data_IF_810502996143
#
_entry.id   IF_810502996143
#
_cell.length_a   1.000
_cell.length_b   1.000
_cell.length_c   1.000
_cell.angle_alpha   90.00
_cell.angle_beta   90.00
_cell.angle_gamma   90.00
#
_symmetry.space_group_name_H-M   'P 1'
#
loop_
_entity.id
_entity.type
_entity.pdbx_description
1 polymer ?
#
# COMPACT_ATOMS: atom_id res chain seq x y z
N UNK A 1 46.13 32.36 0.88
CA UNK A 1 45.63 33.20 0.10
C UNK A 1 46.03 33.43 -1.46
N UNK A 2 45.19 32.79 -2.20
CA UNK A 2 45.47 33.16 -3.52
C UNK A 2 44.69 34.40 -3.97
N UNK A 3 45.31 35.27 -4.30
CA UNK A 3 44.75 36.93 -4.72
C UNK A 3 43.54 36.72 -5.71
N UNK A 4 42.73 37.15 -5.29
CA UNK A 4 40.94 37.08 -6.30
C UNK A 4 41.90 38.23 -7.18
N UNK A 5 42.23 38.91 -7.05
CA UNK A 5 42.44 40.00 -8.41
C UNK A 5 43.31 39.17 -9.53
N UNK A 6 43.90 37.78 -9.02
CA UNK A 6 44.62 37.34 -10.33
C UNK A 6 43.63 36.50 -11.28
N UNK A 7 42.97 36.13 -10.70
CA UNK A 7 41.34 35.35 -10.74
C UNK A 7 40.56 36.19 -12.08
N UNK A 8 40.70 37.16 -11.65
CA UNK A 8 39.65 38.52 -12.21
C UNK A 8 40.30 38.85 -13.42
N UNK A 9 41.47 39.26 -13.41
CA UNK A 9 42.15 38.97 -14.62
C UNK A 9 42.53 38.21 -15.22
N UNK A 10 42.77 37.08 -15.85
CA UNK A 10 42.62 35.99 -16.09
C UNK A 10 41.24 35.43 -16.97
N UNK A 11 40.04 35.61 -16.15
CA UNK A 11 38.59 35.44 -16.51
C UNK A 11 38.24 36.52 -17.30
N UNK A 12 38.63 37.61 -17.25
CA UNK A 12 38.31 38.77 -18.04
C UNK A 12 39.41 38.35 -19.40
N UNK A 13 40.28 38.23 -19.65
CA UNK A 13 40.83 37.63 -21.20
C UNK A 13 40.09 36.38 -21.47
N UNK A 14 40.08 35.54 -20.57
CA UNK A 14 39.07 34.62 -21.62
C UNK A 14 38.08 34.87 -21.81
N UNK A 15 37.49 35.63 -21.48
CA UNK A 15 35.82 36.49 -21.80
C UNK A 15 36.43 37.18 -23.32
N UNK A 16 36.94 37.80 -22.85
CA UNK A 16 37.34 38.92 -23.93
C UNK A 16 37.91 38.19 -25.56
N UNK A 17 38.78 37.01 -25.24
CA UNK A 17 38.79 36.02 -26.18
C UNK A 17 37.68 35.41 -26.85
N UNK A 18 36.48 34.69 -26.10
CA UNK A 18 35.40 33.91 -26.20
C UNK A 18 34.83 35.13 -27.31
N UNK A 19 34.36 36.08 -26.77
CA UNK A 19 34.03 37.19 -27.53
C UNK A 19 34.12 37.35 -28.80
N UNK A 20 35.56 37.31 -29.69
CA UNK A 20 35.87 37.50 -30.73
C UNK A 20 35.76 36.42 -31.91
N UNK A 21 35.18 35.23 -31.52
CA UNK A 21 34.59 34.25 -32.05
C UNK A 21 32.92 34.03 -31.69
N UNK A 22 32.10 34.08 -32.84
CA UNK A 22 31.20 34.01 -32.11
C UNK A 22 30.98 32.50 -31.74
N UNK A 23 31.25 31.66 -32.30
CA UNK A 23 31.53 30.40 -32.39
C UNK A 23 31.91 29.53 -31.36
N UNK A 24 32.63 30.77 -30.35
CA UNK A 24 33.03 30.26 -29.26
C UNK A 24 32.39 30.08 -28.13
N UNK A 25 31.37 31.78 -28.29
CA UNK A 25 30.65 31.87 -27.07
C UNK A 25 29.52 30.98 -27.45
N UNK A 26 28.97 30.93 -28.23
CA UNK A 26 27.93 29.98 -28.40
C UNK A 26 28.39 28.61 -27.50
N UNK A 27 29.55 27.39 -28.21
CA UNK A 27 30.18 26.59 -27.45
C UNK A 27 30.22 26.94 -25.75
N UNK A 28 30.59 28.12 -25.29
CA UNK A 28 30.77 28.42 -24.12
C UNK A 28 29.68 28.47 -23.39
N UNK A 29 28.45 29.00 -24.07
CA UNK A 29 26.98 28.94 -23.26
C UNK A 29 26.34 27.74 -22.99
N UNK A 30 26.52 26.74 -24.22
CA UNK A 30 25.82 25.54 -24.58
C UNK A 30 26.55 24.64 -22.99
N UNK A 31 27.77 24.73 -23.12
CA UNK A 31 28.62 23.67 -22.10
C UNK A 31 28.25 24.34 -20.76
N UNK A 32 27.74 25.57 -20.35
CA UNK A 32 27.41 26.18 -19.51
C UNK A 32 26.15 25.25 -18.46
N UNK A 33 24.97 26.01 -19.79
CA UNK A 33 23.86 24.94 -19.63
C UNK A 33 23.82 24.26 -19.14
N UNK A 34 24.42 23.07 -20.20
CA UNK A 34 24.56 21.78 -19.99
C UNK A 34 25.12 21.24 -18.79
N UNK A 35 26.52 21.87 -17.87
CA UNK A 35 26.59 22.03 -16.79
C UNK A 35 25.94 22.01 -15.68
N UNK A 36 25.30 23.37 -16.00
CA UNK A 36 23.99 23.03 -14.56
C UNK A 36 23.08 22.47 -14.60
N UNK A 37 22.67 21.78 -15.80
CA UNK A 37 21.39 21.05 -16.22
C UNK A 37 21.63 19.18 -15.28
N UNK A 38 23.24 19.14 -15.72
CA UNK A 38 23.61 17.72 -15.17
C UNK A 38 24.32 18.06 -13.78
N UNK A 39 24.09 19.23 -13.11
CA UNK A 39 24.31 19.29 -11.40
C UNK A 39 23.46 19.09 -11.21
N UNK A 40 21.78 19.85 -11.61
CA UNK A 40 20.68 19.35 -11.18
C UNK A 40 20.06 18.01 -10.81
N UNK A 41 20.33 17.35 -12.11
CA UNK A 41 20.22 15.90 -12.41
C UNK A 41 20.81 15.01 -11.06
N UNK A 42 22.47 15.18 -11.23
CA UNK A 42 23.14 14.71 -9.91
C UNK A 42 22.34 14.54 -8.46
N UNK A 43 22.32 16.01 -8.14
CA UNK A 43 21.87 16.54 -6.91
C UNK A 43 20.07 15.53 -6.83
N UNK A 44 19.23 15.40 -7.83
CA UNK A 44 18.15 14.80 -7.68
C UNK A 44 17.62 13.15 -7.57
N UNK A 45 19.05 12.72 -8.52
CA UNK A 45 19.33 11.02 -7.90
C UNK A 45 19.90 10.81 -6.87
N UNK A 46 20.96 11.73 -6.29
CA UNK A 46 21.34 11.81 -4.69
C UNK A 46 20.43 11.82 -3.79
N UNK A 47 19.41 13.00 -3.71
CA UNK A 47 18.11 13.14 -3.08
C UNK A 47 17.46 11.59 -3.14
N UNK A 48 17.06 10.77 -4.36
CA UNK A 48 16.60 9.61 -4.08
C UNK A 48 17.38 8.50 -3.45
N UNK A 49 18.38 8.66 -3.82
CA UNK A 49 19.40 7.78 -3.22
C UNK A 49 19.06 7.98 -1.70
N UNK A 50 19.11 8.79 -0.79
CA UNK A 50 18.90 8.56 0.31
C UNK A 50 17.71 8.76 0.90
N UNK A 51 16.63 9.61 0.05
CA UNK A 51 15.20 9.44 0.34
C UNK A 51 14.60 8.12 -0.44
N UNK A 52 15.09 7.25 -0.71
CA UNK A 52 14.43 6.42 -2.32
C UNK A 52 12.45 6.54 -1.80
N UNK A 53 11.98 6.84 -2.99
CA UNK A 53 10.57 6.89 -2.83
C UNK A 53 10.12 5.48 -2.87
N UNK A 54 8.91 4.76 -2.07
CA UNK A 54 8.48 3.81 -1.76
C UNK A 54 7.09 3.67 -2.91
N UNK A 55 7.46 2.55 -3.59
CA UNK A 55 6.63 2.02 -4.66
C UNK A 55 6.12 0.43 -4.27
N UNK A 56 4.53 0.61 -5.00
CA UNK A 56 4.21 -0.81 -4.63
C UNK A 56 3.86 -1.48 -5.90
N UNK A 57 3.58 -3.05 -5.93
CA UNK A 57 3.49 -3.80 -6.37
C UNK A 57 2.82 -4.48 -6.40
N UNK A 58 1.35 -5.25 -7.19
CA UNK A 58 0.43 -6.06 -7.06
C UNK A 58 0.68 -6.94 -7.97
N UNK A 59 0.95 -8.28 -7.57
CA UNK A 59 0.60 -9.20 -7.99
C UNK A 59 -0.55 -10.52 -7.97
N UNK A 60 -0.63 -11.28 -8.95
CA UNK A 60 -1.96 -12.54 -8.47
C UNK A 60 -0.99 -13.87 -8.25
N UNK A 61 -0.67 -14.67 -7.46
CA UNK A 61 -0.63 -16.15 -6.78
C UNK A 61 -1.59 -16.70 -6.88
N UNK A 62 -1.13 -17.99 -7.45
CA UNK A 62 -1.87 -19.47 -7.23
C UNK A 62 -1.83 -19.98 -6.02
N UNK A 63 -1.79 -19.60 -4.88
CA UNK A 63 -1.16 -20.72 -3.78
C UNK A 63 -2.11 -22.49 -3.96
N UNK A 64 -0.83 -22.97 -3.61
CA UNK A 64 -1.17 -24.55 -3.79
C UNK A 64 -2.32 -24.83 -2.33
N UNK A 65 -1.62 -24.13 -0.90
CA UNK A 65 -2.46 -24.37 0.03
C UNK A 65 -3.13 -23.38 0.30
N UNK A 66 -4.15 -22.84 1.04
CA UNK A 66 -4.97 -22.26 1.58
C UNK A 66 -5.08 -22.18 3.17
N UNK A 67 -4.63 -20.93 4.26
CA UNK A 67 -5.41 -21.16 5.22
C UNK A 67 -6.74 -20.33 5.24
N UNK A 68 -7.46 -20.74 5.81
CA UNK A 68 -8.88 -20.25 6.59
C UNK A 68 -8.52 -19.05 7.47
N UNK A 69 -9.35 -17.48 7.84
CA UNK A 69 -9.64 -16.74 8.83
C UNK A 69 -10.00 -17.40 10.05
N UNK A 70 -9.85 -16.69 10.97
CA UNK A 70 -10.42 -16.82 12.25
C UNK A 70 -11.86 -16.26 11.93
N UNK A 71 -12.70 -16.96 12.50
CA UNK A 71 -14.55 -16.36 12.64
C UNK A 71 -15.08 -15.95 14.08
N UNK A 72 -15.28 -14.65 14.26
CA UNK A 72 -15.62 -14.74 15.88
C UNK A 72 -17.43 -14.05 15.50
N UNK A 73 -18.39 -15.02 16.59
CA UNK A 73 -19.58 -14.55 16.44
C UNK A 73 -19.79 -13.85 17.81
N UNK A 74 -20.66 -12.98 17.73
CA UNK A 74 -21.39 -12.54 19.10
C UNK A 74 -22.81 -12.44 18.65
N UNK A 75 -23.81 -12.74 19.61
CA UNK A 75 -24.93 -12.75 19.48
C UNK A 75 -25.61 -11.29 19.93
N UNK A 76 -26.70 -11.18 19.12
CA UNK A 76 -27.31 -10.37 19.14
C UNK A 76 -29.09 -10.65 19.45
N UNK A 77 -30.01 -10.35 20.51
CA UNK A 77 -29.47 -9.74 21.62
C UNK A 77 -28.02 -10.79 22.61
N UNK A 78 -27.33 -10.19 23.18
CA UNK A 78 -25.80 -10.13 23.95
C UNK A 78 -26.00 -11.49 25.06
N UNK A 79 -27.71 -10.58 25.79
CA UNK A 79 -27.68 -11.03 26.80
C UNK A 79 -29.72 -11.19 26.85
N UNK A 80 -29.54 -12.48 28.19
CA UNK A 80 -30.61 -13.17 28.50
C UNK A 80 -31.72 -12.15 28.84
N UNK A 81 -32.60 -11.69 28.77
CA UNK A 81 -33.74 -10.59 29.37
C UNK A 81 -34.51 -10.96 30.89
N UNK A 82 -34.93 -12.12 30.68
CA UNK A 82 -35.12 -12.79 32.04
C UNK A 82 -33.96 -12.83 32.94
N UNK A 83 -32.60 -13.45 32.53
CA UNK A 83 -31.51 -13.21 33.21
C UNK A 83 -31.31 -12.09 33.92
N UNK A 84 -31.50 -10.89 33.20
CA UNK A 84 -31.16 -9.45 34.00
C UNK A 84 -32.38 -8.85 34.61
N UNK A 85 -33.39 -9.35 34.32
CA UNK A 85 -34.39 -8.82 35.24
C UNK A 85 -34.39 -9.81 36.46
N UNK A 86 -33.86 -11.44 36.60
CA UNK A 86 -33.23 -11.85 37.93
C UNK A 86 -32.77 -10.86 38.44
N UNK A 87 -32.05 -10.00 38.31
CA UNK A 87 -30.67 -9.19 38.67
C UNK A 87 -31.05 -8.04 39.25
N UNK A 88 -32.43 -7.46 38.99
CA UNK A 88 -32.97 -6.22 38.85
C UNK A 88 -32.21 -5.05 38.17
N UNK A 89 -31.30 -6.00 36.56
CA UNK A 89 -31.03 -4.57 36.02
C UNK A 89 -31.43 -4.55 34.51
N UNK A 90 -31.50 -3.66 33.97
CA UNK A 90 -31.89 -3.29 32.78
C UNK A 90 -31.73 -4.23 31.10
N UNK A 91 -32.32 -4.40 30.26
CA UNK A 91 -32.16 -4.95 29.47
C UNK A 91 -30.10 -5.41 29.32
N UNK A 92 -29.43 -4.23 29.29
CA UNK A 92 -28.39 -4.14 29.02
C UNK A 92 -27.22 -3.82 29.59
N UNK A 93 -26.06 -4.19 30.06
CA UNK A 93 -25.26 -3.61 31.65
C UNK A 93 -24.62 -2.07 31.15
N UNK A 94 -24.84 -2.09 30.00
CA UNK A 94 -24.46 -0.38 29.58
C UNK A 94 -25.16 0.77 30.43
N UNK A 95 -26.66 0.29 30.59
CA UNK A 95 -27.57 1.12 31.21
C UNK A 95 -27.03 1.24 32.58
N UNK A 96 -26.17 1.74 33.09
CA UNK A 96 -25.55 1.68 34.51
C UNK A 96 -26.57 2.11 35.77
N UNK A 97 -27.58 2.95 35.63
CA UNK A 97 -28.78 3.53 36.77
C UNK A 97 -28.94 2.20 37.14
N UNK A 98 -29.34 1.25 36.85
CA UNK A 98 -29.77 -0.05 37.27
C UNK A 98 -28.90 -1.15 38.10
N UNK A 99 -27.60 -0.97 38.21
CA UNK A 99 -26.66 -1.43 38.97
C UNK A 99 -27.02 -0.76 40.71
N UNK A 100 -27.79 0.29 40.83
CA UNK A 100 -27.77 1.44 42.40
C UNK A 100 -29.13 -0.42 42.91
N UNK A 101 -29.63 -1.44 42.04
CA UNK A 101 -30.66 -2.65 42.60
C UNK A 101 -29.81 -3.92 42.68
N UNK A 102 -28.80 -4.18 41.53
CA UNK A 102 -27.73 -5.06 42.13
C UNK A 102 -27.52 -6.19 43.13
N UNK A 103 -27.61 -7.08 43.63
CA UNK A 103 -27.23 -7.92 44.77
C UNK A 103 -25.96 -8.07 44.54
N UNK A 104 -25.19 -6.99 44.45
CA UNK A 104 -23.83 -7.27 45.05
C UNK A 104 -23.22 -7.84 46.66
N UNK A 105 -23.96 -8.16 47.30
CA UNK A 105 -24.23 -9.04 48.90
C UNK A 105 -24.50 -10.14 48.35
N UNK A 106 -25.18 -10.68 47.29
CA UNK A 106 -25.38 -12.20 47.24
C UNK A 106 -24.76 -13.10 46.17
N UNK A 107 -24.85 -11.68 44.84
CA UNK A 107 -23.67 -12.28 43.78
C UNK A 107 -22.47 -11.83 42.87
N UNK A 108 -21.89 -12.20 42.29
CA UNK A 108 -20.55 -11.54 41.54
C UNK A 108 -21.02 -10.99 39.96
N UNK A 109 -20.50 -9.98 40.04
CA UNK A 109 -20.06 -9.63 38.55
C UNK A 109 -19.90 -10.89 37.46
N UNK A 110 -19.18 -11.60 37.71
CA UNK A 110 -18.80 -13.05 37.07
C UNK A 110 -19.72 -13.83 36.70
N UNK A 111 -20.61 -13.98 37.65
CA UNK A 111 -21.97 -14.87 37.83
C UNK A 111 -22.85 -14.77 37.30
N UNK A 112 -23.32 -12.72 36.67
CA UNK A 112 -24.31 -12.03 36.35
C UNK A 112 -24.10 -12.65 34.79
N UNK A 113 -22.68 -12.21 34.48
CA UNK A 113 -22.52 -12.09 33.17
C UNK A 113 -22.19 -13.57 32.18
N UNK A 114 -21.93 -14.64 33.41
CA UNK A 114 -21.62 -16.08 33.05
C UNK A 114 -23.08 -16.45 33.06
N UNK A 115 -24.38 -16.25 33.75
CA UNK A 115 -25.52 -16.56 34.15
C UNK A 115 -26.45 -16.11 32.71
N UNK A 116 -26.37 -14.51 32.45
CA UNK A 116 -27.18 -13.86 31.56
C UNK A 116 -26.39 -14.13 29.92
N UNK A 117 -25.44 -14.57 29.67
CA UNK A 117 -24.61 -14.58 28.22
C UNK A 117 -25.13 -16.11 28.06
N UNK A 118 -24.70 -16.59 26.54
CA UNK A 118 -25.05 -17.81 26.31
C UNK A 118 -23.83 -18.53 25.85
N UNK A 119 -23.71 -19.66 26.63
CA UNK A 119 -22.82 -20.83 26.46
C UNK A 119 -22.64 -21.34 25.51
N UNK A 120 -21.71 -22.00 25.08
CA UNK A 120 -21.38 -23.05 23.92
C UNK A 120 -22.71 -23.93 23.58
N UNK A 121 -23.09 -24.49 23.68
CA UNK A 121 -24.41 -25.60 24.10
C UNK A 121 -25.63 -24.78 23.59
N UNK A 122 -25.56 -23.41 23.79
CA UNK A 122 -26.84 -22.54 24.12
C UNK A 122 -26.75 -21.78 22.58
N UNK A 123 -25.42 -21.58 21.82
CA UNK A 123 -24.95 -20.91 20.76
C UNK A 123 -24.78 -21.96 19.74
N UNK A 124 -24.25 -22.63 19.87
CA UNK A 124 -24.28 -23.58 18.33
C UNK A 124 -24.49 -25.06 18.32
N UNK A 125 -25.58 -25.05 17.19
CA UNK A 125 -25.90 -26.48 17.24
C UNK A 125 -25.05 -27.43 16.44
N UNK A 126 -23.40 -26.87 15.34
CA UNK A 126 -22.83 -27.77 14.52
C UNK A 126 -21.72 -26.46 14.61
N UNK A 127 -20.75 -26.57 14.38
CA UNK A 127 -19.30 -26.01 13.45
C UNK A 127 -18.44 -27.33 13.25
N UNK A 128 -17.34 -26.86 12.25
CA UNK A 128 -16.47 -27.60 11.37
C UNK A 128 -15.75 -27.27 10.48
N UNK A 129 -14.61 -27.54 9.92
CA UNK A 129 -14.06 -26.73 9.14
C UNK A 129 -13.32 -27.98 7.83
N UNK A 130 -13.89 -28.32 6.58
CA UNK A 130 -13.45 -28.99 5.79
C UNK A 130 -13.74 -30.70 6.38
N UNK A 131 -15.23 -30.44 6.56
CA UNK A 131 -15.71 -31.87 7.21
C UNK A 131 -15.84 -32.19 8.26
N UNK A 132 -14.90 -31.74 9.53
CA UNK A 132 -14.53 -32.06 10.28
C UNK A 132 -14.38 -30.72 11.74
N UNK A 133 -15.37 -30.82 13.02
CA UNK A 133 -15.11 -30.32 14.13
C UNK A 133 -13.80 -29.81 14.95
N UNK A 134 -12.94 -31.08 14.60
CA UNK A 134 -11.57 -31.41 15.24
C UNK A 134 -10.88 -30.45 14.35
N UNK A 135 -11.14 -29.68 13.57
CA UNK A 135 -10.15 -29.12 12.68
C UNK A 135 -10.45 -27.51 12.79
N UNK A 136 -11.03 -27.04 14.07
CA UNK A 136 -11.26 -25.94 14.67
C UNK A 136 -10.91 -25.70 15.97
N UNK A 137 -10.46 -24.48 16.39
CA UNK A 137 -10.70 -24.63 18.16
C UNK A 137 -11.52 -23.22 18.29
N UNK A 138 -12.10 -23.61 19.19
CA UNK A 138 -13.42 -22.17 19.64
C UNK A 138 -12.74 -21.95 20.95
N UNK A 139 -12.39 -20.65 20.88
CA UNK A 139 -12.12 -20.02 21.61
C UNK A 139 -13.41 -18.65 22.50
N UNK A 140 -13.68 -19.21 24.01
CA UNK A 140 -14.39 -17.61 24.09
C UNK A 140 -14.19 -16.61 24.97
N UNK A 141 -14.69 -15.05 24.56
CA UNK A 141 -13.89 -14.01 24.67
C UNK A 141 -15.58 -13.56 25.44
N UNK A 142 -15.21 -13.03 26.62
CA UNK A 142 -16.49 -11.85 26.97
C UNK A 142 -16.30 -10.20 26.88
N UNK A 143 -17.18 -9.67 26.36
CA UNK A 143 -17.50 -8.49 26.35
C UNK A 143 -18.23 -7.59 26.48
N UNK A 144 -18.64 -6.39 27.15
CA UNK A 144 -19.31 -5.49 27.91
C UNK A 144 -20.37 -5.54 26.90
N UNK A 145 -20.52 -4.73 25.63
CA UNK A 145 -21.24 -4.52 24.73
C UNK A 145 -22.26 -6.16 23.41
N UNK A 146 -20.74 -6.87 23.52
CA UNK A 146 -21.01 -8.03 22.94
C UNK A 146 -21.30 -9.08 24.01
N UNK A 147 -21.13 -9.05 24.81
CA UNK A 147 -21.66 -10.41 25.65
C UNK A 147 -20.76 -10.97 25.65
N UNK A 148 -21.26 -12.45 25.58
CA UNK A 148 -20.26 -14.05 25.33
C UNK A 148 -19.82 -13.74 23.69
N UNK A 149 -18.58 -14.21 23.44
CA UNK A 149 -18.44 -14.48 21.92
C UNK A 149 -17.72 -15.28 21.63
N UNK A 150 -17.64 -16.45 20.50
CA UNK A 150 -17.19 -17.33 20.10
C UNK A 150 -16.30 -17.44 18.97
N UNK A 151 -14.79 -17.17 19.11
CA UNK A 151 -13.68 -16.81 17.67
C UNK A 151 -13.25 -18.94 17.59
N UNK A 152 -13.86 -18.82 16.26
CA UNK A 152 -13.34 -20.14 15.35
C UNK A 152 -12.05 -20.34 14.64
N UNK A 153 -11.07 -20.55 15.60
CA UNK A 153 -9.05 -20.82 15.31
C UNK A 153 -9.28 -22.23 14.16
N UNK A 154 -8.77 -21.88 12.82
CA UNK A 154 -8.83 -22.96 12.19
C UNK A 154 -7.07 -24.11 12.45
N UNK A 155 -7.20 -24.96 12.19
CA UNK A 155 -6.42 -25.78 12.74
C UNK A 155 -5.91 -26.63 11.43
N UNK A 156 -5.95 -26.33 10.47
CA UNK A 156 -5.95 -27.35 9.21
C UNK A 156 -5.95 -25.74 7.86
N UNK A 157 -5.10 -26.04 7.02
CA UNK A 157 -5.45 -25.88 5.74
C UNK A 157 -5.59 -26.63 4.78
N UNK A 158 -5.94 -26.10 3.64
CA UNK A 158 -6.39 -26.75 2.65
C UNK A 158 -5.94 -26.57 1.13
N UNK A 159 -6.32 -27.63 -0.03
CA UNK A 159 -5.86 -27.48 -1.58
C UNK A 159 -7.09 -27.04 -2.12
N UNK A 160 -8.01 -27.18 -1.33
CA UNK A 160 -9.36 -26.88 -2.46
C UNK A 160 -10.22 -26.08 -2.16
N UNK A 161 -10.51 -25.38 -3.64
CA UNK A 161 -11.12 -24.03 -3.22
C UNK A 161 -12.95 -24.14 -3.34
N UNK A 162 -14.07 -25.28 -2.47
CA UNK A 162 -15.11 -25.59 -2.97
C UNK A 162 -15.86 -25.52 -1.72
N UNK A 163 -17.33 -25.31 -1.79
CA UNK A 163 -18.23 -25.01 -0.62
C UNK A 163 -17.72 -26.39 0.75
N UNK A 164 -17.72 -27.52 0.07
CA UNK A 164 -17.11 -28.22 1.19
C UNK A 164 -16.17 -28.15 1.89
N UNK A 165 -14.94 -28.01 1.44
CA UNK A 165 -13.56 -27.69 1.95
C UNK A 165 -13.66 -26.22 2.65
N UNK A 166 -14.68 -25.90 3.00
CA UNK A 166 -14.46 -24.70 3.75
C UNK A 166 -15.10 -24.84 5.26
N UNK A 167 -15.60 -24.19 6.03
CA UNK A 167 -16.61 -23.73 6.87
C UNK A 167 -17.93 -23.99 6.73
N UNK A 168 -18.64 -25.16 7.70
CA UNK A 168 -19.81 -25.29 7.53
C UNK A 168 -20.37 -25.12 9.08
N UNK A 169 -21.35 -23.55 9.61
CA UNK A 169 -21.55 -23.38 11.15
C UNK A 169 -23.16 -23.36 10.85
N UNK A 170 -23.43 -24.11 11.85
CA UNK A 170 -24.92 -23.47 12.35
C UNK A 170 -25.35 -23.51 13.36
N UNK A 171 -25.75 -22.03 13.74
CA UNK A 171 -25.85 -21.28 14.99
C UNK A 171 -27.30 -21.75 15.93
N UNK A 172 -27.46 -21.39 16.91
CA UNK A 172 -28.73 -21.49 17.28
C UNK A 172 -29.46 -20.14 18.42
N UNK A 173 -30.46 -19.75 18.38
CA UNK A 173 -30.96 -18.58 18.73
C UNK A 173 -32.74 -19.38 19.66
N UNK A 174 -32.68 -18.68 20.31
CA UNK A 174 -33.87 -18.70 20.89
C UNK A 174 -35.11 -17.99 20.66
N UNK A 175 -35.03 -16.51 20.32
CA UNK A 175 -35.81 -15.54 20.05
C UNK A 175 -36.13 -15.44 18.67
N UNK A 176 -37.76 -15.65 18.18
CA UNK A 176 -38.15 -15.98 17.34
C UNK A 176 -38.39 -14.57 16.33
N UNK A 177 -38.06 -13.99 14.56
CA UNK A 177 -38.31 -12.28 14.29
C UNK A 177 -39.18 -11.98 14.01
N UNK A 178 -40.22 -12.81 14.48
CA UNK A 178 -42.18 -11.96 14.82
C UNK A 178 -42.21 -10.84 15.88
N UNK A 179 -41.14 -10.30 16.52
CA UNK A 179 -41.35 -8.79 17.05
C UNK A 179 -40.09 -8.11 17.29
N UNK A 180 -39.54 -8.15 16.05
CA UNK A 180 -38.27 -6.83 15.49
C UNK A 180 -38.94 -5.42 15.73
N UNK A 181 -39.03 -4.45 16.33
CA UNK A 181 -39.63 -3.16 16.15
C UNK A 181 -39.01 -2.08 14.76
N UNK A 182 -39.45 -1.46 14.15
CA UNK A 182 -38.83 -0.79 13.53
C UNK A 182 -37.43 0.19 14.10
N UNK A 183 -36.73 -0.26 13.33
CA UNK A 183 -35.32 0.35 13.98
C UNK A 183 -34.05 -0.17 15.08
N UNK A 184 -34.94 -1.55 15.55
CA UNK A 184 -34.10 -2.35 16.44
C UNK A 184 -33.67 -3.24 15.39
N UNK A 185 -32.14 -3.84 16.07
CA UNK A 185 -30.90 -5.00 15.06
C UNK A 185 -32.29 -6.55 15.14
N UNK A 186 -32.21 -7.43 13.95
CA UNK A 186 -33.03 -8.21 14.29
C UNK A 186 -32.49 -9.46 14.77
N UNK A 187 -33.32 -9.92 15.32
CA UNK A 187 -32.06 -11.11 16.17
C UNK A 187 -31.38 -11.99 15.67
N UNK A 188 -29.97 -12.11 16.08
CA UNK A 188 -28.85 -13.05 14.59
C UNK A 188 -27.56 -12.44 15.29
N UNK A 189 -26.50 -12.96 14.32
CA UNK A 189 -25.40 -12.40 15.16
C UNK A 189 -23.79 -11.48 14.36
N UNK A 190 -23.64 -10.95 14.71
CA UNK A 190 -22.19 -9.84 14.67
C UNK A 190 -21.56 -11.11 13.89
N UNK A 191 -20.82 -11.28 13.02
CA UNK A 191 -19.98 -12.31 12.16
C UNK A 191 -18.64 -11.31 11.79
N UNK A 192 -17.27 -11.63 12.53
CA UNK A 192 -16.01 -10.89 12.11
C UNK A 192 -15.12 -12.10 11.80
N UNK A 193 -14.57 -11.52 10.55
CA UNK A 193 -13.44 -12.76 9.95
C UNK A 193 -12.33 -11.57 9.95
N UNK A 194 -10.91 -12.12 10.25
CA UNK A 194 -9.60 -12.04 10.71
C UNK A 194 -8.73 -12.94 10.47
N UNK A 195 -7.82 -12.16 10.52
CA UNK A 195 -6.38 -13.03 10.36
C UNK A 195 -6.64 -13.94 12.26
N UNK A 196 -5.99 -15.31 12.31
CA UNK A 196 -5.98 -15.55 13.60
C UNK A 196 -5.01 -14.76 14.39
N UNK A 197 -3.84 -14.21 13.91
CA UNK A 197 -3.05 -13.47 14.84
C UNK A 197 -3.73 -11.83 15.07
N UNK A 198 -4.29 -11.07 14.55
CA UNK A 198 -4.67 -10.23 14.62
C UNK A 198 -5.63 -10.20 15.96
N UNK A 199 -7.11 -11.25 15.61
CA UNK A 199 -7.64 -11.64 17.13
C UNK A 199 -8.55 -10.58 16.56
N UNK A 200 -9.61 -10.33 18.09
CA UNK A 200 -10.97 -9.68 17.93
C UNK A 200 -11.12 -8.55 19.08
N UNK A 201 -11.59 -7.72 18.67
CA UNK A 201 -12.28 -6.59 20.25
C UNK A 201 -13.11 -6.20 19.81
N UNK A 202 -14.17 -5.74 20.83
CA UNK A 202 -15.20 -5.08 20.62
C UNK A 202 -15.35 -3.59 20.30
N UNK A 203 -14.19 -3.05 20.69
CA UNK A 203 -13.85 -1.67 20.37
C UNK A 203 -13.98 -0.97 18.83
N UNK A 204 -14.64 -0.37 18.75
CA UNK A 204 -14.36 0.25 17.28
C UNK A 204 -13.01 0.84 16.52
N UNK A 205 -12.47 1.41 17.25
CA UNK A 205 -11.03 1.85 17.05
C UNK A 205 -9.94 1.30 17.14
N UNK A 206 -9.94 -0.55 17.60
CA UNK A 206 -9.45 -1.06 17.85
C UNK A 206 -9.30 -1.95 16.91
N UNK A 207 -10.20 -2.46 16.09
CA UNK A 207 -10.47 -3.05 15.21
C UNK A 207 -9.44 -2.45 14.11
N UNK A 208 -8.30 -3.51 13.62
CA UNK A 208 -7.00 -1.85 12.75
C UNK A 208 -7.69 -1.98 11.29
N UNK A 209 -8.81 -2.23 10.65
CA UNK A 209 -9.34 -1.98 9.22
C UNK A 209 -9.57 -3.71 9.36
N UNK A 210 -8.55 -3.76 9.32
CA UNK A 210 -8.11 -5.68 8.58
C UNK A 210 -9.42 -6.89 9.29
N UNK A 211 -10.43 -6.62 10.12
CA UNK A 211 -11.46 -6.93 10.15
C UNK A 211 -12.97 -7.20 9.51
N UNK A 212 -13.31 -8.02 8.80
CA UNK A 212 -14.63 -7.85 7.64
C UNK A 212 -15.53 -8.06 8.21
N UNK A 213 -16.39 -7.21 9.02
CA UNK A 213 -18.09 -7.15 9.57
C UNK A 213 -18.93 -7.85 8.61
N UNK A 214 -19.57 -8.67 9.09
CA UNK A 214 -21.08 -9.01 8.45
C UNK A 214 -22.05 -9.45 9.60
N UNK A 215 -23.41 -9.54 9.17
CA UNK A 215 -24.72 -9.56 10.04
C UNK A 215 -25.00 -10.65 9.35
N UNK A 216 -25.51 -11.46 10.68
CA UNK A 216 -26.21 -13.21 10.09
C UNK A 216 -27.28 -13.24 11.21
N UNK A 217 -28.69 -13.27 10.22
CA UNK A 217 -30.03 -12.96 10.95
C UNK A 217 -30.17 -14.61 11.16
N UNK A 218 -31.14 -14.28 12.40
CA UNK A 218 -32.07 -15.91 12.79
C UNK A 218 -32.65 -16.29 11.52
N UNK A 219 -32.88 -17.27 11.33
CA UNK A 219 -33.56 -18.08 9.99
C UNK A 219 -33.02 -17.51 8.83
N UNK A 220 -31.79 -17.58 8.74
CA UNK A 220 -31.13 -17.20 7.14
C UNK A 220 -30.23 -18.29 7.42
N UNK A 221 -29.78 -18.83 6.07
CA UNK A 221 -28.64 -19.55 5.28
C UNK A 221 -27.93 -18.87 4.09
N UNK A 222 -26.74 -18.60 4.87
CA UNK A 222 -25.88 -17.15 4.36
C UNK A 222 -24.42 -17.76 3.27
N UNK A 223 -23.94 -17.72 2.50
CA UNK A 223 -22.93 -18.60 1.83
C UNK A 223 -21.84 -17.07 1.24
N UNK A 224 -20.47 -17.20 1.45
CA UNK A 224 -19.19 -16.35 1.79
C UNK A 224 -18.66 -16.79 1.16
N UNK A 225 -18.37 -16.35 -0.01
CA UNK A 225 -17.33 -16.21 -0.72
C UNK A 225 -15.77 -15.77 0.16
N UNK A 226 -14.95 -15.69 0.29
CA UNK A 226 -13.47 -15.61 0.73
C UNK A 226 -12.54 -15.16 -0.43
N UNK A 227 -11.56 -14.20 -0.02
CA UNK A 227 -10.52 -13.62 -1.13
C UNK A 227 -9.50 -13.44 -0.24
N UNK A 228 -8.39 -13.48 -0.46
CA UNK A 228 -7.48 -13.47 1.03
C UNK A 228 -6.16 -12.67 0.12
N UNK A 229 -5.44 -11.15 0.38
CA UNK A 229 -4.85 -10.63 0.25
C UNK A 229 -3.61 -10.53 1.40
N UNK A 230 -2.06 -10.99 0.89
CA UNK A 230 -0.69 -10.34 1.62
C UNK A 230 -0.52 -9.07 1.26
N UNK A 231 -0.30 -8.62 2.41
CA UNK A 231 0.58 -7.22 2.38
C UNK A 231 2.18 -7.21 2.64
N UNK A 232 2.90 -7.13 2.06
CA UNK A 232 3.93 -6.88 2.97
C UNK A 232 4.87 -4.81 2.58
N UNK A 233 4.30 -4.27 4.01
CA UNK A 233 4.82 -2.77 3.90
C UNK A 233 6.35 -2.41 4.39
N UNK A 234 7.23 -1.69 3.82
CA UNK A 234 8.16 -0.99 4.86
C UNK A 234 7.95 -0.34 5.76
N UNK A 235 8.68 -0.44 6.75
CA UNK A 235 8.85 0.73 8.01
C UNK A 235 9.12 2.07 7.16
N UNK A 236 8.27 3.46 7.82
CA UNK A 236 8.74 4.66 6.98
C UNK A 236 8.43 5.84 8.18
N UNK A 237 8.74 7.06 8.08
CA UNK A 237 8.15 7.62 8.95
C UNK A 237 6.64 8.25 8.85
N UNK A 238 6.08 8.01 7.94
CA UNK A 238 4.88 8.32 7.49
C UNK A 238 3.93 6.95 8.41
N UNK A 239 4.08 6.27 8.28
CA UNK A 239 3.91 4.43 8.41
C UNK A 239 4.81 3.29 9.46
N UNK A 240 5.16 3.98 10.92
CA UNK A 240 5.48 2.83 11.50
C UNK A 240 5.13 1.45 11.75
N UNK A 241 5.60 0.43 11.59
CA UNK A 241 5.33 -1.14 10.77
C UNK A 241 6.24 -1.50 12.32
N UNK A 242 5.91 -2.75 12.51
CA UNK A 242 7.00 -3.81 13.52
C UNK A 242 6.95 -4.73 12.46
N UNK A 243 8.62 -5.42 12.05
CA UNK A 243 8.63 -6.42 11.05
C UNK A 243 7.79 -7.73 12.12
N UNK A 244 7.69 -7.76 13.63
CA UNK A 244 7.89 -8.92 14.12
C UNK A 244 7.10 -8.68 15.56
N UNK A 245 6.01 -8.79 15.65
CA UNK A 245 5.33 -8.42 17.16
C UNK A 245 4.55 -10.10 17.89
N UNK A 246 4.37 -10.37 18.91
CA UNK A 246 3.92 -11.40 19.39
C UNK A 246 1.94 -11.07 19.82
N UNK A 247 1.80 -9.95 19.66
CA UNK A 247 0.74 -9.13 20.32
C UNK A 247 0.32 -8.38 18.95
N UNK A 248 -0.99 -8.57 18.84
CA UNK A 248 -1.95 -7.91 17.42
C UNK A 248 -1.66 -5.95 17.86
N UNK A 249 -1.90 -5.52 16.72
CA UNK A 249 -2.03 -4.08 16.98
C UNK A 249 -3.67 -3.95 17.47
N UNK A 250 -4.57 -5.15 17.47
CA UNK A 250 -5.68 -5.09 17.91
C UNK A 250 -6.04 -5.33 19.64
N UNK A 251 -4.67 -6.55 19.88
CA UNK A 251 -4.91 -6.75 21.32
C UNK A 251 -4.08 -6.19 22.22
N UNK A 252 -3.18 -5.25 21.69
CA UNK A 252 -2.32 -4.45 21.91
C UNK A 252 -3.08 -3.24 22.44
N UNK A 253 -3.75 -2.58 21.61
CA UNK A 253 -4.88 -1.58 21.64
C UNK A 253 -5.98 -1.69 22.92
N UNK A 254 -6.72 -2.95 23.02
CA UNK A 254 -7.47 -3.53 23.68
C UNK A 254 -6.82 -3.50 25.06
N UNK A 255 -5.77 -4.20 25.14
CA UNK A 255 -5.00 -4.17 26.55
C UNK A 255 -4.80 -2.63 27.18
N UNK A 256 -4.48 -2.00 26.50
CA UNK A 256 -3.98 -0.64 26.76
C UNK A 256 -5.33 0.77 27.41
N UNK A 257 -6.47 -0.32 26.71
CA UNK A 257 -7.82 0.42 27.19
C UNK A 257 -8.28 -0.03 28.35
N UNK A 258 -7.87 -1.19 28.26
CA UNK A 258 -8.33 -2.08 29.65
C UNK A 258 -7.74 -1.54 31.01
N UNK A 259 -6.41 -1.40 30.82
CA UNK A 259 -5.09 -0.70 31.92
C UNK A 259 -5.82 0.51 32.62
N UNK A 260 -5.94 1.24 30.88
CA UNK A 260 -6.39 3.05 31.38
C UNK A 260 -7.93 2.89 32.07
N UNK A 261 -8.43 2.32 31.97
CA UNK A 261 -9.82 2.01 32.85
C UNK A 261 -9.66 1.42 34.44
N UNK A 262 -8.91 0.37 34.60
CA UNK A 262 -8.45 0.25 35.36
C UNK A 262 -8.08 1.27 36.69
N UNK A 263 -6.74 1.71 35.65
CA UNK A 263 -5.85 2.14 36.91
C UNK A 263 -6.81 3.45 37.25
N UNK A 264 -7.81 4.03 36.36
CA UNK A 264 -8.85 4.94 36.80
C UNK A 264 -9.95 4.57 37.99
N UNK A 265 -10.80 3.24 37.50
CA UNK A 265 -11.62 3.03 38.72
C UNK A 265 -10.66 2.00 39.91
N UNK A 266 -9.60 1.55 39.83
CA UNK A 266 -9.26 0.63 41.53
C UNK A 266 -9.85 -0.79 41.26
N UNK A 267 -10.97 -1.14 40.12
CA UNK A 267 -10.99 -2.53 40.40
C UNK A 267 -11.37 -2.45 38.27
N UNK A 268 -11.63 -4.20 38.03
CA UNK A 268 -11.84 -4.98 36.88
C UNK A 268 -13.37 -5.20 36.71
N UNK A 269 -13.81 -5.31 35.34
CA UNK A 269 -14.74 -6.11 35.33
C UNK A 269 -15.11 -7.60 34.32
N UNK A 270 -15.65 -8.83 34.36
CA UNK A 270 -15.33 -10.17 33.62
C UNK A 270 -15.10 -10.02 32.00
N UNK A 271 -15.61 -8.54 31.59
CA UNK A 271 -15.02 -8.33 30.01
C UNK A 271 -13.67 -8.08 29.92
N UNK A 272 -13.08 -7.78 31.05
CA UNK A 272 -11.31 -7.42 31.28
C UNK A 272 -11.05 -8.06 31.69
N UNK A 273 -10.40 -9.57 31.50
CA UNK A 273 -9.54 -10.18 32.08
C UNK A 273 -8.29 -10.17 32.32
N UNK A 274 -7.30 -10.51 33.00
CA UNK A 274 -6.19 -10.70 32.95
C UNK A 274 -5.26 -9.40 33.64
N UNK A 275 -6.44 -8.26 34.03
CA UNK A 275 -5.70 -6.82 34.23
C UNK A 275 -4.88 -6.57 35.50
N UNK A 276 -5.12 -7.93 36.87
CA UNK A 276 -4.50 -8.27 37.86
C UNK A 276 -5.07 -7.48 39.16
N UNK A 277 -6.05 -6.38 38.74
CA UNK A 277 -7.23 -5.45 39.64
C UNK A 277 -8.01 -7.05 40.28
N UNK A 278 -9.07 -6.61 41.10
CA UNK A 278 -10.37 -7.65 42.01
C UNK A 278 -11.16 -7.02 41.07
N UNK A 279 -12.19 -7.75 40.66
CA UNK A 279 -13.41 -7.37 40.20
C UNK A 279 -14.61 -6.34 40.86
N UNK A 280 -15.33 -5.41 40.69
CA UNK A 280 -15.73 -4.44 40.85
C UNK A 280 -17.14 -5.32 41.99
N UNK A 281 -17.28 -4.59 43.20
CA UNK A 281 -17.82 -5.30 43.85
C UNK A 281 -19.04 -4.42 44.91
N UNK A 282 -19.21 -2.88 44.38
CA UNK A 282 -20.34 -1.95 44.43
C UNK A 282 -20.67 -1.48 43.73
N UNK A 283 -22.01 -0.96 43.55
CA UNK A 283 -22.81 0.05 42.78
C UNK A 283 -21.80 1.23 41.92
N UNK A 284 -21.30 2.20 43.03
CA UNK A 284 -20.68 3.32 42.31
C UNK A 284 -19.26 2.57 41.53
N UNK A 285 -18.64 1.90 42.02
CA UNK A 285 -17.91 1.34 41.34
C UNK A 285 -17.64 0.73 40.03
N UNK A 286 -18.66 -0.10 39.75
CA UNK A 286 -19.46 -0.86 38.95
C UNK A 286 -19.76 0.56 37.72
N UNK A 287 -20.73 1.16 38.16
CA UNK A 287 -20.92 2.53 37.12
C UNK A 287 -20.06 3.32 36.71
N UNK A 288 -19.11 3.30 37.52
CA UNK A 288 -17.93 4.58 37.06
C UNK A 288 -16.98 3.25 35.87
N UNK A 289 -16.46 2.33 36.53
CA UNK A 289 -16.15 1.04 35.08
C UNK A 289 -17.02 1.28 34.09
N UNK A 290 -18.06 1.12 34.01
CA UNK A 290 -18.91 1.32 32.81
C UNK A 290 -18.64 1.95 32.00
N UNK A 291 -19.08 3.77 32.56
CA UNK A 291 -19.16 4.80 32.06
C UNK A 291 -17.83 4.89 31.51
N UNK A 292 -16.24 5.30 32.24
CA UNK A 292 -14.85 4.98 31.68
C UNK A 292 -14.88 4.21 30.36
N UNK A 293 -15.29 3.02 30.45
CA UNK A 293 -14.86 2.17 29.42
C UNK A 293 -15.65 2.26 28.11
N UNK A 294 -16.57 3.04 27.92
CA UNK A 294 -17.30 3.22 26.69
C UNK A 294 -16.81 4.95 26.66
N UNK A 295 -16.07 5.56 27.50
CA UNK A 295 -15.61 6.74 27.37
C UNK A 295 -14.24 6.98 27.07
N UNK A 296 -13.66 5.78 26.74
CA UNK A 296 -12.44 5.46 26.42
C UNK A 296 -12.27 4.19 25.13
N UNK A 297 -13.50 4.19 24.79
CA UNK A 297 -13.66 2.85 23.49
C UNK A 297 -12.41 3.75 22.46
N UNK A 298 -12.99 5.58 22.09
CA UNK A 298 -11.62 6.39 20.92
C UNK A 298 -10.21 6.04 21.67
N UNK A 299 -9.55 5.74 22.55
CA UNK A 299 -8.05 5.70 22.92
C UNK A 299 -7.49 5.05 22.17
N UNK A 300 -6.78 6.36 21.25
CA UNK A 300 -6.15 5.87 19.93
C UNK A 300 -4.91 4.82 20.82
N UNK A 301 -4.71 3.96 20.11
CA UNK A 301 -3.80 3.02 19.89
C UNK A 301 -2.08 3.09 19.81
N UNK A 302 -2.02 4.84 18.71
CA UNK A 302 -0.17 5.32 18.97
C UNK A 302 -0.26 5.58 20.18
N UNK A 303 -0.82 6.28 20.88
CA UNK A 303 -0.61 6.52 22.31
C UNK A 303 0.03 5.61 23.33
N UNK A 304 -0.65 4.22 22.86
CA UNK A 304 -0.21 2.97 23.74
C UNK A 304 0.98 2.59 22.72
N UNK A 305 1.46 3.13 21.99
CA UNK A 305 2.95 2.40 20.88
C UNK A 305 2.37 1.17 20.31
N UNK A 306 0.99 1.10 20.18
CA UNK A 306 -0.07 -0.30 19.47
C UNK A 306 0.70 -0.32 17.93
N UNK A 307 1.74 -0.78 17.53
CA UNK A 307 2.21 -0.65 15.62
C UNK A 307 1.75 -1.69 15.04
N UNK A 308 1.07 -1.74 14.02
CA UNK A 308 0.62 -2.65 13.12
C UNK A 308 1.54 -3.38 12.68
N UNK A 309 1.47 -4.76 12.51
CA UNK A 309 2.91 -5.69 11.90
C UNK A 309 2.94 -5.11 10.30
N UNK A 310 4.31 -5.29 9.53
CA UNK A 310 4.49 -4.81 8.41
C UNK A 310 4.22 -5.92 7.51
N UNK A 311 3.71 -7.06 8.02
CA UNK A 311 3.18 -8.46 7.19
C UNK A 311 2.34 -8.76 7.94
N UNK A 312 0.95 -8.45 6.85
CA UNK A 312 -0.50 -8.92 7.20
C UNK A 312 -1.22 -9.49 6.25
N UNK A 313 -2.23 -10.17 6.80
CA UNK A 313 -3.16 -11.05 5.70
C UNK A 313 -4.73 -10.01 5.69
N UNK A 314 -5.22 -9.93 5.01
CA UNK A 314 -6.75 -9.62 5.30
C UNK A 314 -7.46 -10.32 4.25
N UNK A 315 -8.75 -10.95 4.75
CA UNK A 315 -9.66 -11.60 4.02
C UNK A 315 -11.13 -10.79 3.74
N UNK A 316 -10.90 -10.58 3.04
CA UNK A 316 -12.39 -10.09 2.29
C UNK A 316 -13.06 -11.19 2.07
N UNK A 317 -14.54 -10.75 2.74
CA UNK A 317 -15.91 -11.93 2.91
C UNK A 317 -16.87 -11.01 1.53
N UNK A 318 -17.43 -11.71 0.70
CA UNK A 318 -18.10 -11.21 -0.39
C UNK A 318 -19.23 -12.06 0.15
N UNK A 319 -21.01 -11.71 0.14
CA UNK A 319 -21.93 -12.58 0.33
C UNK A 319 -22.56 -12.74 -0.98
N UNK A 320 -22.36 -14.13 -1.31
CA UNK A 320 -22.37 -14.78 -2.29
C UNK A 320 -24.49 -14.87 -2.33
N UNK A 321 -25.23 -14.86 -1.31
CA UNK A 321 -26.26 -15.71 -1.40
C UNK A 321 -26.74 -15.99 0.23
N UNK A 322 -27.98 -15.51 -0.09
CA UNK A 322 -28.84 -15.05 1.09
C UNK A 322 -29.95 -15.70 1.35
N UNK A 323 -30.54 -16.84 1.93
CA UNK A 323 -31.90 -17.96 1.83
C UNK A 323 -32.74 -18.01 2.87
N UNK A 324 -34.00 -17.69 3.03
CA UNK A 324 -34.59 -18.37 4.32
C UNK A 324 -34.28 -19.59 5.01
N UNK A 325 -33.70 -19.96 6.17
CA UNK A 325 -33.50 -21.23 6.76
C UNK A 325 -34.19 -21.71 8.01
N UNK A 326 -34.89 -22.30 7.86
CA UNK A 326 -36.13 -22.98 8.96
C UNK A 326 -36.20 -24.28 9.26
N UNK A 327 -35.92 -24.53 10.43
CA UNK A 327 -35.91 -25.94 11.69
C UNK A 327 -36.67 -25.70 12.68
N UNK A 328 -36.84 -26.90 12.91
CA UNK A 328 -37.69 -26.45 14.49
C UNK A 328 -37.50 -25.85 15.25
N UNK A 329 -36.23 -25.53 15.51
CA UNK A 329 -35.40 -24.24 16.54
C UNK A 329 -34.90 -22.95 15.94
N UNK A 330 -35.27 -21.49 16.26
CA UNK A 330 -34.86 -20.54 15.52
C UNK A 330 -32.93 -20.45 15.28
N UNK A 331 -32.61 -20.66 14.05
CA UNK A 331 -30.90 -21.17 13.51
C UNK A 331 -30.69 -20.24 12.32
N UNK A 332 -29.52 -20.40 12.64
CA UNK A 332 -28.58 -19.48 10.59
C UNK A 332 -27.85 -20.67 10.65
N UNK A 333 -27.57 -20.45 9.25
CA UNK A 333 -26.77 -21.64 8.44
C UNK A 333 -25.16 -20.59 7.80
N UNK A 334 -24.23 -20.65 8.49
CA UNK A 334 -22.86 -20.26 7.55
C UNK A 334 -22.01 -20.91 7.35
N UNK A 335 -22.00 -20.66 5.43
CA UNK A 335 -20.94 -21.01 5.02
C UNK A 335 -20.02 -20.21 4.16
N UNK A 336 -18.38 -20.43 4.58
CA UNK A 336 -17.45 -19.46 4.22
C UNK A 336 -16.72 -20.28 3.87
N UNK A 337 -15.80 -19.82 2.15
CA UNK A 337 -15.56 -20.84 1.32
C UNK A 337 -14.74 -20.23 0.16
N UNK A 338 -13.32 -20.68 -0.10
CA UNK A 338 -12.70 -19.65 -1.45
C UNK A 338 -13.29 -20.37 -2.50
N UNK A 339 -13.63 -19.74 -3.34
CA UNK A 339 -13.92 -20.32 -4.64
C UNK A 339 -12.65 -20.45 -5.74
N UNK A 340 -11.85 -19.72 -5.52
CA UNK A 340 -10.34 -19.93 -5.93
C UNK A 340 -8.98 -20.15 -5.28
N UNK A 341 -8.41 -20.53 -5.94
CA UNK A 341 -6.51 -20.32 -4.98
C UNK A 341 -5.73 -19.20 -5.52
N UNK A 342 -6.65 -18.51 -6.01
CA UNK A 342 -5.67 -16.81 -6.02
C UNK A 342 -5.91 -15.93 -5.22
N UNK A 343 -4.65 -15.29 -4.58
CA UNK A 343 -4.21 -14.44 -3.41
C UNK A 343 -3.21 -13.53 -4.04
N UNK A 344 -4.11 -12.17 -3.93
CA UNK A 344 -3.14 -10.88 -4.39
C UNK A 344 -2.27 -10.72 -3.12
N UNK A 345 -0.97 -10.57 -4.26
CA UNK A 345 0.35 -10.00 -2.99
C UNK A 345 0.72 -8.85 -3.32
N UNK A 346 0.45 -8.07 -2.22
CA UNK A 346 0.73 -6.64 -2.45
C UNK A 346 1.86 -5.91 -1.66
N UNK A 347 3.18 -5.86 -2.45
CA UNK A 347 4.41 -5.39 -1.91
C UNK A 347 4.97 -4.26 -2.27
N UNK A 348 5.52 -3.39 -0.72
CA UNK A 348 6.32 -2.08 -0.65
C UNK A 348 7.87 -2.41 -1.23
N UNK A 349 8.20 -1.52 -1.79
CA UNK A 349 9.67 -1.73 -1.89
C UNK A 349 10.21 -0.24 -2.24
N UNK A 350 11.51 0.11 -1.86
CA UNK A 350 12.42 1.42 -2.17
C UNK A 350 12.36 1.19 -4.01
N UNK A 351 11.68 2.23 -4.89
CA UNK A 351 11.69 2.16 -6.03
C UNK A 351 12.89 3.00 -6.38
N UNK A 352 13.97 3.13 -5.82
CA UNK A 352 15.08 3.66 -6.32
C UNK A 352 16.34 3.10 -5.72
N UNK A 353 17.32 1.63 -6.37
CA UNK A 353 17.81 1.03 -5.94
C UNK A 353 19.09 1.32 -6.60
N UNK A 354 20.25 1.16 -6.00
CA UNK A 354 21.66 1.31 -6.42
C UNK A 354 21.81 1.25 -7.92
N UNK A 355 21.54 -0.13 -8.55
CA UNK A 355 21.33 -0.34 -9.78
C UNK A 355 21.03 0.94 -10.85
N UNK A 356 19.92 1.54 -10.49
CA UNK A 356 18.86 2.42 -11.14
C UNK A 356 19.93 3.76 -10.68
N UNK A 357 20.33 4.10 -9.53
CA UNK A 357 21.56 5.25 -9.44
C UNK A 357 22.45 5.25 -10.14
N UNK A 358 23.54 4.35 -10.49
CA UNK A 358 24.36 3.96 -11.24
C UNK A 358 24.09 4.27 -12.51
N UNK A 359 22.96 4.02 -13.06
CA UNK A 359 22.54 3.40 -14.86
C UNK A 359 22.33 5.69 -14.79
N UNK A 360 21.61 6.23 -13.78
CA UNK A 360 21.28 7.54 -14.25
C UNK A 360 22.41 8.62 -13.74
N UNK A 361 23.64 8.22 -13.03
CA UNK A 361 24.65 8.74 -13.08
C UNK A 361 25.17 8.25 -13.76
N UNK A 362 25.09 7.50 -14.92
CA UNK A 362 26.33 7.09 -15.73
C UNK A 362 25.72 7.42 -17.11
N UNK A 363 24.29 7.98 -17.41
CA UNK A 363 23.37 8.53 -18.13
C UNK A 363 23.59 10.59 -18.39
N UNK A 364 23.73 10.63 -17.29
CA UNK A 364 24.19 12.10 -16.51
C UNK A 364 25.08 12.49 -17.10
N UNK A 365 26.84 11.76 -16.50
CA UNK A 365 28.05 11.65 -16.78
C UNK A 365 28.18 11.51 -18.71
N UNK A 366 27.49 10.56 -19.03
CA UNK A 366 27.75 9.76 -20.61
C UNK A 366 27.62 10.96 -21.46
N UNK A 367 26.38 12.00 -20.91
CA UNK A 367 25.85 13.21 -21.97
C UNK A 367 26.90 14.08 -21.57
N UNK A 368 28.37 14.49 -20.97
CA UNK A 368 28.78 15.67 -20.75
C UNK A 368 30.42 15.18 -21.34
N UNK A 369 30.36 13.90 -21.34
CA UNK A 369 31.51 13.16 -21.80
C UNK A 369 31.09 13.43 -23.51
N UNK A 370 29.96 12.53 -24.03
CA UNK A 370 29.20 12.79 -25.40
C UNK A 370 29.23 14.40 -26.31
N UNK A 371 28.98 15.43 -25.10
CA UNK A 371 29.56 17.41 -25.48
C UNK A 371 31.09 17.01 -25.51
N UNK A 372 31.64 16.85 -24.73
CA UNK A 372 33.39 16.67 -24.93
C UNK A 372 33.85 15.95 -26.21
N UNK A 373 33.11 15.22 -26.95
CA UNK A 373 33.84 14.33 -27.71
C UNK A 373 33.44 14.85 -29.38
N UNK A 374 32.16 15.39 -29.05
CA UNK A 374 31.86 16.25 -30.26
C UNK A 374 32.72 17.83 -30.30
N UNK A 375 33.01 18.17 -29.23
CA UNK A 375 34.25 19.25 -29.25
C UNK A 375 35.10 19.04 -29.27
N UNK A 376 36.11 17.64 -29.30
CA UNK A 376 37.23 16.95 -29.64
C UNK A 376 37.14 16.62 -31.14
N UNK A 377 35.66 16.10 -31.89
CA UNK A 377 35.92 16.33 -33.30
C UNK A 377 35.85 17.77 -33.57
N UNK A 378 35.62 18.41 -33.54
CA UNK A 378 35.69 19.91 -33.72
C UNK A 378 36.69 20.41 -33.55
N UNK A 379 37.83 19.87 -32.64
CA UNK A 379 38.70 20.40 -32.73
C UNK A 379 40.17 19.75 -33.93
N UNK A 380 39.74 18.37 -34.00
CA UNK A 380 40.47 17.70 -35.23
C UNK A 380 40.20 17.87 -36.71
N UNK A 381 38.83 18.54 -37.09
CA UNK A 381 38.46 19.04 -38.19
C UNK A 381 39.34 20.17 -38.41
N UNK A 382 39.86 21.23 -36.83
CA UNK A 382 40.53 22.39 -37.66
C UNK A 382 41.95 22.41 -37.70
N UNK A 383 42.43 20.96 -36.97
CA UNK A 383 43.69 20.58 -36.97
C UNK A 383 43.94 19.99 -38.68
N UNK A 384 42.73 18.93 -39.05
CA UNK A 384 43.30 18.66 -40.37
C UNK A 384 42.72 19.88 -41.72
N UNK A 385 42.10 20.71 -41.47
CA UNK A 385 42.01 21.91 -42.42
C UNK A 385 43.38 23.23 -42.51
N UNK A 386 44.16 23.03 -40.79
CA UNK A 386 45.03 23.64 -40.57
C UNK A 386 46.65 22.91 -41.79
N UNK A 387 46.28 22.31 -41.61
CA UNK A 387 47.53 21.27 -42.01
C UNK A 387 47.29 20.91 -43.36
N UNK A 388 46.09 20.81 -44.20
CA UNK A 388 45.96 20.64 -45.64
C UNK A 388 45.94 21.88 -45.61
N UNK A 389 45.33 23.15 -45.49
CA UNK A 389 45.92 24.59 -46.28
C UNK A 389 47.15 25.15 -45.90
N UNK A 390 48.21 24.50 -44.70
CA UNK A 390 48.92 25.05 -44.66
C UNK A 390 49.90 24.25 -45.62
N UNK A 391 49.53 22.96 -46.82
CA UNK A 391 50.53 21.94 -47.59
C UNK A 391 49.97 22.97 -48.56
N UNK A 392 48.83 22.73 -48.65
CA UNK A 392 48.32 23.61 -50.20
C UNK A 392 48.63 24.99 -50.38
N UNK A 393 49.23 25.91 -49.71
CA UNK A 393 50.01 26.89 -49.64
C UNK A 393 51.40 26.64 -49.69
N UNK A 394 52.11 25.67 -48.78
CA UNK A 394 53.38 25.35 -49.14
C UNK A 394 53.27 24.69 -50.50
N UNK A 395 52.66 24.19 -51.31
CA UNK A 395 52.81 23.83 -52.51
C UNK A 395 52.62 25.06 -53.63
N UNK A 396 51.63 26.52 -53.44
CA UNK A 396 51.71 27.17 -54.26
C UNK A 396 52.49 28.03 -54.17
N UNK A 397 53.31 28.21 -52.74
CA UNK A 397 54.23 29.25 -53.06
C UNK A 397 55.63 28.12 -53.88
N UNK A 398 56.09 26.88 -53.41
CA UNK A 398 56.60 26.25 -54.42
C UNK A 398 56.32 26.73 -56.12
N UNK A 399 54.90 26.46 -56.64
CA UNK A 399 54.81 26.84 -57.80
C UNK A 399 54.88 28.24 -58.19
N UNK A 400 54.97 28.95 -57.00
CA UNK A 400 55.25 30.42 -57.46
C UNK A 400 56.42 30.88 -57.66
N UNK A 401 57.29 30.12 -57.05
CA UNK A 401 58.60 30.36 -57.25
C UNK A 401 59.27 29.61 -58.32
N UNK A 402 58.63 28.42 -58.69
CA UNK A 402 59.20 27.71 -60.21
C UNK A 402 58.99 29.16 -61.59
N UNK A 403 57.54 29.78 -61.52
CA UNK A 403 57.18 30.18 -62.51
C UNK A 403 57.65 31.97 -62.63
N UNK A 404 58.69 32.24 -61.59
CA UNK A 404 59.22 33.30 -61.63
C UNK A 404 60.52 33.52 -62.85
N UNK A 405 61.20 32.44 -62.69
CA UNK A 405 62.36 31.77 -63.55
C UNK A 405 62.12 31.71 -64.95
N UNK A 406 60.66 31.34 -65.18
CA UNK A 406 60.51 31.02 -66.50
C UNK A 406 59.86 32.05 -67.68
N UNK A 407 59.98 33.31 -67.30
CA UNK A 407 59.11 34.56 -68.20
C UNK A 407 59.82 35.33 -68.88
N UNK A 408 60.53 35.13 -70.15
CA UNK A 408 60.98 36.05 -71.00
C UNK A 408 60.96 35.28 -72.27
N UNK A 409 60.07 36.24 -72.95
CA UNK A 409 59.74 36.54 -74.38
C UNK A 409 60.32 35.54 -75.58
N UNK A 410 59.68 36.18 -76.80
CA UNK A 410 58.33 36.42 -77.10
C UNK A 410 57.88 36.12 -78.89
N UNK A 411 56.56 36.44 -78.58
CA UNK A 411 56.11 36.84 -80.43
C UNK A 411 55.25 35.43 -81.15
N UNK A 412 54.22 36.02 -81.29
CA UNK A 412 52.81 35.34 -82.06
C UNK A 412 53.74 35.85 -83.70
N UNK A 413 52.70 36.21 -85.01
CA UNK A 413 50.86 35.65 -84.74
C UNK A 413 50.30 35.14 -85.86
N UNK A 414 48.60 35.27 -85.91
CA UNK A 414 47.74 35.20 -86.34
C UNK A 414 47.11 33.58 -87.11
N UNK A 415 45.87 33.61 -87.81
CA UNK A 415 44.30 33.91 -87.45
C UNK A 415 43.50 33.02 -88.00
N UNK A 416 42.21 33.08 -88.01
CA UNK A 416 41.51 34.15 -87.38
C UNK A 416 39.79 33.21 -86.92
N UNK A 417 38.95 33.78 -86.25
CA UNK A 417 37.77 33.96 -86.32
C UNK A 417 36.55 33.10 -86.88
N UNK A 418 35.24 32.77 -86.88
CA UNK A 418 34.30 33.30 -85.56
C UNK A 418 33.10 32.55 -85.26
N UNK A 419 32.82 33.24 -84.21
CA UNK A 419 30.89 33.40 -83.77
C UNK A 419 30.20 32.48 -82.90
N UNK A 420 29.61 33.10 -82.07
CA UNK A 420 29.00 32.48 -80.82
C UNK A 420 27.48 32.13 -80.96
N UNK A 421 27.00 31.37 -79.94
CA UNK A 421 25.34 31.84 -78.87
C UNK A 421 25.01 31.30 -78.31
N UNK A 422 24.96 31.14 -76.87
CA UNK A 422 24.16 31.00 -75.83
C UNK A 422 23.36 29.60 -75.37
N UNK A 423 23.38 29.19 -74.10
CA UNK A 423 21.86 29.31 -73.23
C UNK A 423 21.53 27.59 -73.51
N UNK A 424 21.44 27.15 -72.20
CA UNK A 424 20.58 26.62 -71.37
C UNK A 424 18.91 26.10 -71.64
N UNK A 425 18.86 24.62 -71.03
CA UNK A 425 17.84 24.36 -70.54
C UNK A 425 17.57 22.86 -70.10
N UNK A 426 17.06 22.32 -68.66
CA UNK A 426 16.64 20.87 -68.28
C UNK A 426 17.17 19.25 -68.67
N UNK A 427 17.28 18.90 -68.26
CA UNK A 427 16.19 18.11 -67.81
C UNK A 427 16.25 16.84 -66.90
N UNK A 428 15.19 16.35 -66.38
CA UNK A 428 15.51 15.33 -64.92
C UNK A 428 14.86 14.07 -65.43
N UNK A 429 15.73 13.52 -64.48
CA UNK A 429 14.83 12.38 -63.93
C UNK A 429 14.66 11.70 -62.89
N UNK A 430 13.35 11.54 -62.09
CA UNK A 430 12.71 10.62 -61.97
C UNK A 430 12.90 8.75 -61.46
N UNK A 431 12.01 8.93 -60.06
CA UNK A 431 11.82 8.21 -59.64
C UNK A 431 11.07 7.91 -58.34
N UNK A 432 9.39 7.17 -58.73
CA UNK A 432 8.96 7.17 -57.31
C UNK A 432 8.97 6.52 -56.21
N UNK A 433 8.46 6.43 -54.82
CA UNK A 433 7.34 5.60 -54.59
C UNK A 433 6.61 6.28 -53.31
N UNK A 434 5.72 6.06 -53.08
CA UNK A 434 4.65 6.62 -52.23
C UNK A 434 4.62 5.60 -50.58
N UNK A 435 4.17 6.13 -49.64
CA UNK A 435 3.73 5.54 -48.18
C UNK A 435 2.04 5.85 -48.60
N UNK A 436 1.51 4.67 -48.42
CA UNK A 436 -0.22 5.09 -47.92
C UNK A 436 -0.57 4.82 -46.66
N UNK A 437 -0.79 5.76 -46.15
CA UNK A 437 -1.50 6.04 -44.49
C UNK A 437 -3.13 5.78 -44.65
N UNK A 438 -3.27 4.96 -43.36
CA UNK A 438 -4.52 4.42 -42.93
C UNK A 438 -4.91 4.76 -41.85
N UNK A 439 -6.32 5.72 -42.28
CA UNK A 439 -6.92 6.35 -40.86
C UNK A 439 -7.91 5.24 -40.34
N UNK A 440 -8.17 5.15 -39.06
CA UNK A 440 -9.35 4.87 -38.27
C UNK A 440 -8.97 5.39 -36.90
N UNK A 441 -10.52 6.26 -37.20
CA UNK A 441 -11.83 6.64 -36.36
C UNK A 441 -12.81 5.53 -35.75
N UNK A 442 -12.72 5.43 -34.75
CA UNK A 442 -14.03 5.17 -34.16
C UNK A 442 -14.23 5.17 -32.79
N UNK A 443 -15.35 6.03 -32.42
CA UNK A 443 -16.07 5.98 -31.37
C UNK A 443 -16.67 5.01 -31.11
N UNK A 444 -17.22 4.25 -30.23
CA UNK A 444 -18.04 4.13 -29.18
C UNK A 444 -18.13 3.71 -27.70
#
# INVERSE_FOLDING_TARGET
>A
MVSVAKVRHKLWHVFHALCHDPKRLVRGVVLFVCSIVVIYQLTDCFKKLFNPPISTHSRFDLNDTMLYPAITFCREPAYKVDVMSKYNLAMHPKYTSSFDRFPFNETTLDQLFSEATYNHSEFFIQHGLNGGANNIEVVESMHLDMGRCYTLNPLVTTTHSWKEAGYSIMLRHDTNISRVSVGETPPGWHVFIHDENEGFAENRMQSSGRVEYLYLEANEEMEIRLSTQHFFMLASYENECVEFSKVSSTRCGELCHWNAVVDAVGCSGPWMPGQGARICDYPESTKQLIKLYRQLEDLDGTQCGCFQPCTTTIYTASVMNRKPFQINIPAAQLWVYYTSKMVTIVEEFHGYDFNQFVSDLGGSLGFLLGLSVLGLIGLLEKIVELVFIRRLIAEKRKKHAAKEVAGNDPVEPNNFDEKNVSKLSDDTKQCNNAPTAVQTNLKQ
#
